data_IF_873641226241
#
_entry.id   IF_873641226241
#
_cell.length_a   1.000
_cell.length_b   1.000
_cell.length_c   1.000
_cell.angle_alpha   90.00
_cell.angle_beta   90.00
_cell.angle_gamma   90.00
#
_symmetry.space_group_name_H-M   'P 1'
#
loop_
_entity.id
_entity.type
_entity.pdbx_description
1 polymer ?
#
# COMPACT_ATOMS: atom_id res chain seq x y z
N UNK A 1 7.94 12.57 24.62
CA UNK A 1 6.79 12.49 24.03
C UNK A 1 6.16 10.97 23.40
N UNK A 2 7.19 9.60 23.47
CA UNK A 2 6.88 8.30 23.20
C UNK A 2 5.75 7.84 23.53
N UNK A 3 5.14 7.86 24.57
CA UNK A 3 3.95 7.56 25.13
C UNK A 3 2.89 7.79 24.62
N UNK A 4 2.71 9.19 24.50
CA UNK A 4 1.65 10.04 24.07
C UNK A 4 1.44 9.63 22.44
N UNK A 5 2.55 9.49 21.76
CA UNK A 5 2.35 9.19 20.18
C UNK A 5 2.00 7.73 20.01
N UNK A 6 2.62 6.53 21.00
CA UNK A 6 2.06 5.55 20.77
C UNK A 6 0.74 5.08 21.09
N UNK A 7 0.05 5.75 22.07
CA UNK A 7 -1.59 5.80 22.43
C UNK A 7 -2.12 6.16 21.14
N UNK A 8 -1.85 7.48 21.09
CA UNK A 8 -2.33 8.11 19.14
C UNK A 8 -2.17 7.36 18.24
N UNK A 9 -0.75 6.79 17.84
CA UNK A 9 -1.12 5.91 16.66
C UNK A 9 -1.99 4.70 16.75
N UNK A 10 -2.24 4.71 18.38
CA UNK A 10 -3.35 3.12 18.39
C UNK A 10 -5.08 3.55 18.54
N UNK A 11 -4.93 4.95 18.30
CA UNK A 11 -6.61 5.46 19.11
C UNK A 11 -7.37 5.97 18.02
N UNK A 12 -8.22 4.26 18.11
CA UNK A 12 -9.37 3.74 16.65
C UNK A 12 -10.53 4.71 17.40
N UNK A 13 -10.90 6.07 16.83
CA UNK A 13 -12.16 6.39 16.32
C UNK A 13 -13.52 5.69 16.88
N UNK A 14 -14.07 5.79 17.67
CA UNK A 14 -15.39 5.14 18.56
C UNK A 14 -14.96 3.86 19.47
N UNK A 15 -13.57 3.61 19.32
CA UNK A 15 -13.00 2.68 20.91
C UNK A 15 -12.10 3.61 21.59
N UNK A 16 -11.31 4.23 21.00
CA UNK A 16 -10.28 4.85 22.37
C UNK A 16 -10.26 6.56 21.32
N UNK A 17 -10.28 7.31 23.18
CA UNK A 17 -10.01 8.59 22.72
C UNK A 17 -8.98 8.91 21.81
N UNK A 18 -9.01 10.08 21.34
CA UNK A 18 -7.31 10.39 20.43
C UNK A 18 -6.95 11.09 21.27
N UNK A 19 -5.53 11.61 20.95
CA UNK A 19 -4.72 12.13 21.77
C UNK A 19 -4.45 13.69 21.19
N UNK A 20 -4.49 15.20 21.88
CA UNK A 20 -4.38 16.36 21.51
C UNK A 20 -3.07 16.95 21.81
N UNK A 21 -2.46 16.64 22.60
CA UNK A 21 -1.21 17.15 23.07
C UNK A 21 0.07 16.34 23.22
N UNK A 22 0.32 16.03 22.07
CA UNK A 22 1.73 15.24 21.83
C UNK A 22 3.02 16.29 22.00
N UNK A 23 3.99 16.77 23.11
CA UNK A 23 4.95 17.24 23.23
C UNK A 23 5.67 17.35 21.75
N UNK A 24 5.78 18.68 21.01
CA UNK A 24 6.66 18.61 19.74
C UNK A 24 5.63 18.42 18.64
N UNK A 25 4.80 17.53 19.00
CA UNK A 25 3.74 18.01 17.45
C UNK A 25 2.78 18.93 17.29
N UNK A 26 2.81 19.27 16.19
CA UNK A 26 1.43 20.73 16.30
C UNK A 26 0.06 20.44 16.93
N UNK A 27 -0.80 21.54 17.21
CA UNK A 27 -2.15 21.45 17.72
C UNK A 27 -3.30 20.45 16.81
N UNK A 28 -3.33 19.56 17.31
CA UNK A 28 -4.40 18.82 17.03
C UNK A 28 -5.10 17.75 17.28
N UNK A 29 -5.76 17.06 16.83
CA UNK A 29 -6.74 16.07 17.83
C UNK A 29 -5.98 14.51 16.78
N UNK A 30 -5.07 13.89 17.56
CA UNK A 30 -3.99 12.95 17.04
C UNK A 30 -4.62 11.31 16.71
N UNK A 31 -4.46 10.82 16.28
CA UNK A 31 -5.70 9.30 16.02
C UNK A 31 -5.08 8.18 15.39
N UNK A 32 -5.31 7.08 15.24
CA UNK A 32 -5.09 5.57 14.81
C UNK A 32 -4.55 6.25 13.37
N UNK A 33 -3.22 6.09 12.91
CA UNK A 33 -2.43 5.74 11.71
C UNK A 33 -3.09 5.44 10.55
N UNK A 34 -3.82 3.74 10.81
CA UNK A 34 -4.43 3.18 9.86
C UNK A 34 -5.52 4.02 9.53
N UNK A 35 -6.25 5.19 9.76
CA UNK A 35 -7.31 5.69 9.09
C UNK A 35 -7.15 6.20 7.68
N UNK A 36 -5.48 6.59 7.80
CA UNK A 36 -4.84 7.07 6.66
C UNK A 36 -4.13 6.00 5.61
N UNK A 37 -3.22 4.83 6.21
CA UNK A 37 -2.15 4.36 5.97
C UNK A 37 -2.65 3.42 5.12
N UNK A 38 -3.54 2.87 4.95
CA UNK A 38 -3.84 1.42 4.05
C UNK A 38 -3.70 1.80 2.59
N UNK A 39 -4.54 2.45 2.32
CA UNK A 39 -4.88 3.25 0.40
C UNK A 39 -5.48 4.41 0.92
N UNK A 40 -4.34 5.66 0.24
CA UNK A 40 -4.76 6.89 0.61
C UNK A 40 -5.90 7.14 -0.39
N UNK A 41 -6.44 8.02 0.19
CA UNK A 41 -8.07 8.72 -0.71
C UNK A 41 -7.35 10.08 -0.48
N UNK A 42 -6.45 10.87 -0.74
CA UNK A 42 -5.79 12.23 -0.47
C UNK A 42 -4.82 12.72 -1.52
N UNK A 43 -4.81 14.18 -1.37
CA UNK A 43 -3.58 14.70 -2.34
C UNK A 43 -2.65 14.85 -1.48
N UNK A 44 -1.28 14.05 -2.24
CA UNK A 44 -0.09 14.54 -1.74
C UNK A 44 0.33 15.81 -2.03
N UNK A 45 1.72 16.34 -1.13
CA UNK A 45 2.66 17.21 -0.74
C UNK A 45 1.36 18.57 -0.97
N UNK A 46 2.29 19.67 -0.60
CA UNK A 46 1.97 21.37 -1.07
C UNK A 46 2.83 21.47 -2.20
N UNK A 47 3.80 20.54 -2.43
CA UNK A 47 4.53 20.72 -4.01
C UNK A 47 3.92 20.22 -5.58
N UNK A 48 4.04 20.69 -6.43
CA UNK A 48 4.05 20.85 -7.68
C UNK A 48 4.91 19.17 -8.30
N UNK A 49 4.00 17.94 -8.95
CA UNK A 49 4.54 17.21 -9.22
C UNK A 49 4.02 15.67 -9.43
N UNK A 50 4.62 14.68 -10.08
CA UNK A 50 4.39 13.59 -9.75
C UNK A 50 4.72 12.77 -8.83
N UNK A 51 3.83 11.86 -7.91
CA UNK A 51 3.68 10.88 -6.63
C UNK A 51 3.91 10.02 -7.25
N UNK A 52 5.26 8.98 -6.90
CA UNK A 52 5.16 7.83 -7.29
C UNK A 52 4.68 6.84 -5.89
N UNK A 53 3.78 6.37 -6.64
CA UNK A 53 3.04 5.16 -5.41
C UNK A 53 3.42 3.83 -5.88
N UNK A 54 4.72 3.23 -5.01
CA UNK A 54 4.94 1.51 -4.87
C UNK A 54 4.17 0.78 -4.27
N UNK A 55 3.22 -0.24 -4.95
CA UNK A 55 2.24 -0.90 -4.28
C UNK A 55 2.12 -2.60 -5.03
N UNK A 56 1.42 -2.94 -4.11
CA UNK A 56 1.68 -4.57 -4.46
C UNK A 56 0.59 -5.00 -5.21
N UNK A 57 -1.25 -4.06 -5.16
CA UNK A 57 -2.31 -4.48 -5.93
C UNK A 57 -2.10 -3.19 -6.63
N UNK A 58 -2.63 -3.34 -8.06
CA UNK A 58 -3.48 -2.73 -8.81
C UNK A 58 -4.02 -1.79 -8.67
N UNK A 59 -4.94 -1.56 -7.63
CA UNK A 59 -5.81 -0.60 -6.94
C UNK A 59 -6.08 -0.45 -5.71
N UNK A 60 -5.98 0.87 -5.24
CA UNK A 60 -6.30 1.55 -3.79
C UNK A 60 -7.67 0.99 -3.05
N UNK A 61 -7.98 0.36 -2.06
CA UNK A 61 -8.89 0.21 -1.41
C UNK A 61 -8.93 1.40 -0.22
N UNK A 62 -9.75 2.85 -0.25
CA UNK A 62 -9.94 3.62 -0.09
C UNK A 62 -10.58 3.14 1.70
N UNK A 63 -10.17 3.90 2.90
CA UNK A 63 -10.46 3.87 4.12
C UNK A 63 -10.19 2.87 4.90
N UNK A 64 -10.47 3.31 6.08
CA UNK A 64 -10.41 2.96 6.98
C UNK A 64 -11.47 1.57 7.97
N UNK A 65 -10.81 0.70 8.03
CA UNK A 65 -11.55 -0.91 8.66
C UNK A 65 -11.66 -1.90 7.41
N UNK A 66 -11.48 -2.95 8.11
CA UNK A 66 -12.25 -4.15 7.15
C UNK A 66 -13.75 -4.17 7.15
N UNK A 67 -14.46 -3.06 6.34
CA UNK A 67 -15.80 -3.30 6.55
C UNK A 67 -15.91 -4.05 5.13
N UNK A 68 -16.46 -4.90 4.89
CA UNK A 68 -16.75 -5.11 3.23
C UNK A 68 -17.43 -4.73 2.14
N UNK A 69 -17.12 -3.69 2.37
CA UNK A 69 -17.85 -2.26 1.54
C UNK A 69 -17.11 -2.48 0.18
N UNK A 70 -17.62 -3.31 -0.72
CA UNK A 70 -17.20 -3.50 -2.06
C UNK A 70 -17.49 -2.33 -3.15
N UNK A 71 -18.03 -1.14 -2.63
CA UNK A 71 -17.86 0.00 -3.63
C UNK A 71 -17.15 1.00 -3.31
N UNK A 72 -16.11 0.99 -2.67
CA UNK A 72 -14.85 2.06 -2.16
C UNK A 72 -14.03 1.98 -3.44
N UNK A 73 -13.81 3.31 -3.54
CA UNK A 73 -13.09 4.00 -5.02
C UNK A 73 -12.34 5.28 -4.40
N UNK A 74 -11.29 5.55 -4.39
CA UNK A 74 -10.57 6.45 -4.32
C UNK A 74 -11.23 8.30 -4.88
N UNK A 75 -11.15 9.18 -4.53
CA UNK A 75 -11.41 10.07 -5.31
C UNK A 75 -10.31 10.21 -6.29
N UNK A 76 -11.08 11.27 -7.81
CA UNK A 76 -9.89 10.91 -8.88
C UNK A 76 -9.47 12.25 -8.44
N UNK A 77 -9.13 13.07 -7.75
CA UNK A 77 -8.51 14.32 -7.13
C UNK A 77 -7.42 13.68 -6.59
N UNK A 78 -7.43 12.78 -5.73
CA UNK A 78 -6.49 12.35 -4.78
C UNK A 78 -5.33 11.11 -5.93
N UNK A 79 -5.64 10.63 -7.31
CA UNK A 79 -4.66 9.89 -7.78
C UNK A 79 -4.49 10.90 -9.16
N UNK A 80 -4.77 12.20 -9.44
CA UNK A 80 -4.75 13.12 -10.57
C UNK A 80 -3.12 13.31 -11.25
N UNK A 81 -2.04 13.08 -10.17
CA UNK A 81 -0.71 12.92 -10.58
C UNK A 81 0.00 12.25 -9.78
N UNK A 82 -0.59 10.92 -9.36
CA UNK A 82 0.00 9.54 -9.07
C UNK A 82 0.65 8.50 -9.98
N UNK A 83 1.56 8.09 -9.81
CA UNK A 83 2.06 6.84 -10.89
C UNK A 83 2.66 5.98 -9.87
N UNK A 84 1.62 5.00 -10.14
CA UNK A 84 1.41 3.14 -9.35
C UNK A 84 2.46 2.12 -9.95
N UNK A 85 3.55 1.88 -9.34
CA UNK A 85 4.44 0.85 -9.46
C UNK A 85 3.62 -0.17 -8.75
N UNK A 86 3.26 -1.32 -9.70
CA UNK A 86 2.56 -2.33 -8.90
C UNK A 86 3.25 -3.68 -10.17
N UNK A 87 2.99 -4.92 -9.52
CA UNK A 87 3.62 -6.06 -10.11
C UNK A 87 2.38 -6.25 -11.07
N UNK A 88 2.81 -6.32 -12.40
CA UNK A 88 1.72 -7.44 -13.19
C UNK A 88 0.78 -8.72 -12.72
N UNK A 89 -0.62 -8.29 -13.26
CA UNK A 89 -1.34 -9.77 -13.33
C UNK A 89 -0.54 -11.24 -13.72
N UNK A 90 0.45 -10.78 -14.60
CA UNK A 90 1.15 -12.13 -15.37
C UNK A 90 1.94 -12.40 -14.76
N UNK A 91 2.61 -11.22 -13.81
CA UNK A 91 3.88 -11.78 -13.06
C UNK A 91 2.98 -12.38 -11.48
N UNK A 92 2.28 -11.89 -10.91
CA UNK A 92 1.69 -12.38 -10.02
C UNK A 92 1.33 -13.87 -10.23
N UNK A 93 0.82 -13.69 -11.40
CA UNK A 93 0.01 -15.30 -11.72
C UNK A 93 1.07 -16.77 -11.89
N UNK A 94 2.25 -16.05 -12.14
CA UNK A 94 3.50 -17.05 -12.24
C UNK A 94 3.79 -17.74 -10.85
N UNK A 95 3.80 -16.83 -9.93
CA UNK A 95 3.52 -16.97 -8.42
C UNK A 95 3.28 -18.06 -8.03
N UNK A 96 3.73 -19.00 -6.87
CA UNK A 96 3.71 -20.24 -6.30
C UNK A 96 1.97 -19.83 -5.93
N UNK A 97 0.80 -20.59 -6.12
CA UNK A 97 -0.44 -20.34 -5.36
C UNK A 97 -0.98 -19.06 -6.38
N UNK A 98 -0.36 -18.42 -7.00
CA UNK A 98 -0.58 -17.63 -8.04
C UNK A 98 -1.04 -16.68 -7.33
N UNK A 99 -0.57 -15.77 -6.51
CA UNK A 99 -1.10 -14.85 -5.54
C UNK A 99 0.62 -14.35 -4.66
N UNK A 100 0.12 -13.51 -4.16
CA UNK A 100 1.35 -12.36 -3.58
C UNK A 100 1.48 -13.50 -1.96
N UNK A 101 2.39 -13.73 -1.28
CA UNK A 101 1.79 -14.11 0.34
C UNK A 101 1.61 -13.49 0.94
N UNK A 102 0.47 -14.08 2.02
CA UNK A 102 -0.38 -13.54 3.02
C UNK A 102 -0.52 -14.22 4.45
N UNK A 103 -1.19 -13.70 5.12
CA UNK A 103 -1.45 -14.07 6.81
C UNK A 103 -2.16 -15.18 6.62
N UNK A 104 -2.99 -15.78 5.20
CA UNK A 104 -3.38 -17.00 5.48
C UNK A 104 -2.87 -18.14 5.31
N UNK A 105 -1.74 -17.64 4.79
CA UNK A 105 -0.11 -19.08 4.41
C UNK A 105 0.24 -19.54 5.68
N UNK A 106 -0.47 -18.84 6.88
CA UNK A 106 -0.02 -19.26 8.30
C UNK A 106 -1.47 -20.06 8.96
N UNK A 107 -2.65 -20.16 8.20
CA UNK A 107 -3.44 -21.11 9.19
C UNK A 107 -3.69 -22.28 8.11
N UNK A 108 -3.43 -22.53 6.56
CA UNK A 108 -3.59 -23.15 5.62
C UNK A 108 -1.77 -23.89 5.36
N UNK A 109 -0.69 -23.65 5.63
CA UNK A 109 0.40 -24.63 5.19
C UNK A 109 1.18 -24.92 6.72
N UNK A 110 2.17 -25.56 6.61
CA UNK A 110 2.84 -26.05 7.61
C UNK A 110 3.99 -24.92 7.43
N UNK A 111 5.30 -24.87 8.44
CA UNK A 111 6.08 -23.96 8.45
C UNK A 111 6.97 -24.31 7.05
N UNK A 112 7.62 -25.26 6.92
CA UNK A 112 8.42 -25.74 6.22
C UNK A 112 7.91 -25.53 4.62
N UNK A 113 7.03 -26.14 4.25
CA UNK A 113 6.12 -25.56 3.08
C UNK A 113 6.21 -24.12 2.92
N UNK A 114 5.37 -23.67 3.88
CA UNK A 114 5.76 -21.71 3.53
C UNK A 114 6.81 -20.98 3.82
N UNK A 115 7.92 -21.85 4.31
CA UNK A 115 9.05 -20.83 3.72
C UNK A 115 9.69 -20.97 3.01
N UNK A 116 9.42 -22.50 2.23
CA UNK A 116 9.76 -23.00 0.92
C UNK A 116 9.03 -21.66 -0.51
N UNK A 117 7.96 -21.79 -0.21
CA UNK A 117 7.39 -21.01 -0.72
C UNK A 117 7.50 -19.58 -0.26
N UNK A 118 7.49 -19.18 0.58
CA UNK A 118 7.90 -17.38 0.50
C UNK A 118 9.14 -17.28 0.15
N UNK A 119 10.47 -18.23 0.48
CA UNK A 119 11.87 -18.08 -0.13
C UNK A 119 11.87 -17.84 -1.60
N UNK A 120 10.60 -18.50 -2.38
CA UNK A 120 10.15 -18.43 -4.01
C UNK A 120 10.11 -17.35 -4.62
N UNK A 121 9.08 -16.66 -4.10
CA UNK A 121 8.13 -15.25 -3.76
C UNK A 121 9.30 -14.26 -3.79
N UNK A 122 10.12 -14.24 -2.56
CA UNK A 122 11.53 -13.10 -2.49
C UNK A 122 12.66 -13.33 -3.89
N UNK A 123 12.77 -14.24 -4.30
CA UNK A 123 13.51 -14.78 -5.46
C UNK A 123 12.56 -13.77 -6.82
N UNK A 124 11.52 -14.51 -6.86
CA UNK A 124 10.83 -13.73 -8.00
C UNK A 124 10.64 -12.06 -7.96
N UNK A 125 10.43 -11.67 -6.60
CA UNK A 125 11.00 -10.25 -6.50
C UNK A 125 12.16 -9.69 -6.63
N UNK A 126 13.11 -10.41 -6.34
CA UNK A 126 14.25 -9.61 -6.52
C UNK A 126 14.58 -9.65 -8.41
N UNK A 127 14.25 -10.75 -8.71
CA UNK A 127 14.31 -10.56 -10.63
C UNK A 127 13.17 -9.31 -10.85
N UNK A 128 12.22 -9.40 -10.03
CA UNK A 128 11.42 -7.84 -10.54
C UNK A 128 11.94 -6.35 -10.29
N UNK A 129 12.57 -6.59 -9.21
CA UNK A 129 13.78 -5.15 -8.97
C UNK A 129 14.52 -4.99 -9.88
N UNK A 130 15.23 -6.41 -10.27
CA UNK A 130 16.17 -6.42 -11.65
C UNK A 130 15.44 -5.60 -12.58
N UNK A 131 14.52 -6.23 -13.01
CA UNK A 131 14.06 -5.88 -14.52
C UNK A 131 13.35 -4.18 -14.26
N UNK A 132 12.83 -4.00 -13.23
CA UNK A 132 12.63 -2.13 -12.65
C UNK A 132 14.11 -1.64 -12.99
N UNK A 133 14.93 -2.15 -12.59
CA UNK A 133 15.92 -0.94 -12.50
C UNK A 133 16.71 -0.58 -13.94
N UNK A 134 16.85 -2.40 -14.50
CA UNK A 134 17.12 -1.78 -16.01
C UNK A 134 16.42 -1.12 -16.68
N UNK A 135 15.00 -1.00 -16.71
CA UNK A 135 14.28 -0.92 -17.58
C UNK A 135 14.12 1.61 -17.01
N UNK A 136 14.33 1.42 -15.65
CA UNK A 136 14.41 3.09 -15.60
C UNK A 136 16.03 3.37 -16.07
N UNK A 137 16.96 2.54 -16.20
CA UNK A 137 18.29 2.98 -16.70
C UNK A 137 18.17 3.11 -18.05
N UNK A 138 17.84 1.82 -18.97
CA UNK A 138 17.52 2.38 -20.56
C UNK A 138 16.36 3.13 -21.43
N UNK A 139 15.58 3.39 -20.39
CA UNK A 139 14.53 4.64 -20.73
C UNK A 139 13.42 3.80 -20.90
N UNK A 140 13.00 2.35 -21.10
CA UNK A 140 12.11 1.48 -21.24
C UNK A 140 11.03 1.75 -20.48
N UNK A 141 11.04 1.88 -19.54
CA UNK A 141 10.12 2.30 -18.34
C UNK A 141 8.82 3.07 -18.87
N UNK A 142 8.84 3.52 -19.70
CA UNK A 142 8.37 4.80 -20.16
C UNK A 142 7.30 4.59 -21.35
N UNK A 143 7.64 3.34 -21.78
CA UNK A 143 6.80 2.59 -22.83
C UNK A 143 5.88 1.45 -22.35
N UNK A 144 5.87 1.30 -20.32
CA UNK A 144 5.56 0.36 -19.63
C UNK A 144 4.24 0.73 -19.34
N UNK A 145 4.03 2.13 -19.08
CA UNK A 145 2.92 2.81 -18.55
C UNK A 145 1.64 2.70 -19.46
N UNK A 146 0.14 2.85 -17.90
CA UNK A 146 -0.65 2.39 -18.69
C UNK A 146 -1.66 3.13 -17.69
N UNK A 147 -3.31 3.51 -18.13
CA UNK A 147 -3.76 4.58 -17.45
C UNK A 147 -4.37 3.57 -16.25
N UNK A 148 -4.70 3.69 -14.87
CA UNK A 148 -4.90 3.35 -13.46
C UNK A 148 -5.93 2.46 -13.95
N UNK A 149 -5.71 1.01 -13.75
CA UNK A 149 -7.00 0.07 -13.79
C UNK A 149 -8.22 0.18 -13.10
N UNK A 150 -8.28 1.17 -12.24
CA UNK A 150 -9.43 1.04 -10.91
C UNK A 150 -10.40 2.10 -11.36
N UNK A 151 -12.09 1.98 -10.96
CA UNK A 151 -12.65 3.11 -10.61
C UNK A 151 -12.39 4.02 -9.63
N UNK A 152 -12.92 5.95 -9.90
CA UNK A 152 -12.45 6.17 -9.32
C UNK A 152 -14.04 7.49 -9.35
N UNK A 153 -14.24 8.08 -8.28
CA UNK A 153 -15.18 9.28 -7.77
C UNK A 153 -15.13 10.87 -8.33
#
# INVERSE_FOLDING_TARGET
NIHTALLASGSIPVVIEGVQQIEGAPAGMYRDGGIIDYHFDLSFGPDDGLVLYPHFYDKPIPGWFDKGLKGRVPHRSSYDNVVMLVPSASFVANLPYSKIPDRKDFEVLDAKTRIQYWQTVLKETDRLGEYFMRAVNDGSLVDAIKPLPFKMI
#
